data_IF_690481615232
#
_entry.id   IF_690481615232
#
_cell.length_a   1.000
_cell.length_b   1.000
_cell.length_c   1.000
_cell.angle_alpha   90.00
_cell.angle_beta   90.00
_cell.angle_gamma   90.00
#
_symmetry.space_group_name_H-M   'P 1'
#
loop_
_entity.id
_entity.type
_entity.pdbx_description
1 polymer ?
#
# COMPACT_ATOMS: atom_id res chain seq x y z
N UNK A 1 12.27 -15.89 -99.28
CA UNK A 1 11.26 -16.61 -98.39
C UNK A 1 11.25 -16.85 -97.13
N UNK A 2 13.20 -17.04 -96.83
CA UNK A 2 13.87 -17.12 -95.64
C UNK A 2 13.67 -16.55 -94.44
N UNK A 3 13.86 -14.43 -95.07
CA UNK A 3 14.07 -13.54 -94.61
C UNK A 3 13.03 -12.81 -93.80
N UNK A 4 11.32 -13.65 -94.24
CA UNK A 4 10.41 -13.58 -93.59
C UNK A 4 10.05 -13.42 -92.69
N UNK A 5 10.25 -15.19 -92.74
CA UNK A 5 10.12 -15.93 -91.87
C UNK A 5 11.17 -15.67 -89.95
N UNK A 6 12.33 -15.33 -90.39
CA UNK A 6 12.99 -15.00 -89.53
C UNK A 6 12.50 -13.38 -88.51
N UNK A 7 11.57 -12.35 -89.75
CA UNK A 7 11.28 -11.21 -89.10
C UNK A 7 10.20 -11.67 -88.20
N UNK A 8 9.24 -12.66 -88.68
CA UNK A 8 7.79 -13.04 -87.67
C UNK A 8 8.38 -13.78 -86.81
N UNK A 9 9.37 -14.36 -86.62
CA UNK A 9 9.84 -15.19 -85.19
C UNK A 9 10.50 -14.01 -84.42
N UNK A 10 10.96 -13.04 -84.73
CA UNK A 10 11.72 -12.14 -83.83
C UNK A 10 10.71 -11.65 -83.02
N UNK A 11 9.86 -10.48 -84.06
CA UNK A 11 8.43 -10.10 -84.00
C UNK A 11 7.99 -10.85 -82.67
N UNK A 12 7.12 -11.93 -82.88
CA UNK A 12 6.49 -13.05 -81.99
C UNK A 12 7.24 -12.99 -80.88
N UNK A 13 8.52 -13.17 -80.58
CA UNK A 13 9.79 -13.13 -79.76
C UNK A 13 9.78 -12.10 -78.68
N UNK A 14 9.51 -10.69 -79.11
CA UNK A 14 8.90 -9.57 -79.08
C UNK A 14 7.99 -9.11 -78.15
N UNK A 15 7.32 -9.71 -79.21
CA UNK A 15 5.44 -9.01 -78.47
C UNK A 15 5.61 -10.55 -76.87
N UNK A 16 5.88 -11.72 -77.13
CA UNK A 16 5.79 -12.79 -76.23
C UNK A 16 6.86 -12.13 -74.67
N UNK A 17 7.80 -11.80 -75.17
CA UNK A 17 8.40 -11.52 -74.33
C UNK A 17 8.02 -10.25 -73.37
N UNK A 18 7.17 -9.11 -74.37
CA UNK A 18 6.75 -7.94 -73.68
C UNK A 18 5.19 -8.16 -72.82
N UNK A 19 4.38 -9.38 -73.40
CA UNK A 19 3.32 -9.95 -72.75
C UNK A 19 3.92 -10.93 -71.10
N UNK A 20 4.42 -11.27 -71.02
CA UNK A 20 5.45 -11.77 -69.96
C UNK A 20 6.23 -11.01 -69.06
N UNK A 21 6.56 -10.03 -69.50
CA UNK A 21 7.26 -8.83 -68.70
C UNK A 21 5.92 -8.17 -67.96
N UNK A 22 5.17 -7.75 -68.49
CA UNK A 22 4.28 -7.10 -68.54
C UNK A 22 3.33 -7.70 -67.87
N UNK A 23 2.92 -8.87 -67.54
CA UNK A 23 2.46 -9.98 -66.44
C UNK A 23 2.72 -10.25 -65.43
N UNK A 24 4.06 -10.51 -65.38
CA UNK A 24 5.35 -10.60 -64.19
C UNK A 24 5.22 -9.53 -63.12
N UNK A 25 5.63 -7.78 -63.99
CA UNK A 25 5.79 -6.46 -63.21
C UNK A 25 4.07 -6.28 -62.82
N UNK A 26 2.64 -6.87 -63.12
CA UNK A 26 1.86 -6.68 -62.75
C UNK A 26 1.30 -7.71 -61.46
N UNK A 27 1.96 -8.51 -62.15
CA UNK A 27 1.69 -9.61 -60.69
C UNK A 27 1.98 -9.15 -59.38
N UNK A 28 3.96 -8.60 -59.66
CA UNK A 28 4.44 -8.14 -58.56
C UNK A 28 3.72 -6.67 -57.82
N UNK A 29 3.54 -5.94 -58.82
CA UNK A 29 2.70 -4.59 -58.26
C UNK A 29 1.46 -5.05 -57.74
N UNK A 30 0.73 -6.02 -57.55
CA UNK A 30 -0.40 -6.72 -56.85
C UNK A 30 -0.40 -7.18 -55.60
N UNK A 31 0.65 -7.72 -55.36
CA UNK A 31 1.38 -8.25 -54.44
C UNK A 31 2.05 -7.36 -53.22
N UNK A 32 2.64 -6.03 -54.61
CA UNK A 32 2.81 -5.27 -53.24
C UNK A 32 1.76 -4.05 -52.97
N UNK A 33 0.95 -4.13 -53.88
CA UNK A 33 -0.15 -3.74 -53.70
C UNK A 33 -1.04 -3.94 -52.14
N UNK A 34 -1.33 -5.49 -52.31
CA UNK A 34 -1.84 -6.09 -51.36
C UNK A 34 -0.92 -6.31 -50.17
N UNK A 35 0.21 -6.54 -49.89
CA UNK A 35 1.08 -6.58 -48.69
C UNK A 35 0.99 -5.13 -48.06
N UNK A 36 0.85 -3.58 -48.73
CA UNK A 36 0.99 -2.36 -48.10
C UNK A 36 -0.73 -2.56 -47.75
N UNK A 37 -1.63 -2.99 -48.05
CA UNK A 37 -3.20 -2.61 -47.57
C UNK A 37 -2.85 -3.74 -46.41
N UNK A 38 -1.71 -4.84 -46.55
CA UNK A 38 -2.35 -5.56 -45.17
C UNK A 38 -1.25 -5.01 -43.69
N UNK A 39 -0.29 -3.80 -44.02
CA UNK A 39 0.49 -3.40 -43.63
C UNK A 39 -0.17 -2.09 -42.54
N UNK A 40 -0.93 -1.58 -43.45
CA UNK A 40 -1.79 -0.23 -43.43
C UNK A 40 -2.91 -1.28 -42.25
N UNK A 41 -3.80 -2.11 -42.75
CA UNK A 41 -4.68 -2.52 -41.95
C UNK A 41 -4.03 -2.82 -40.52
N UNK A 42 -3.20 -3.46 -40.74
CA UNK A 42 -2.16 -3.61 -39.26
C UNK A 42 -1.49 -2.70 -38.53
N UNK A 43 -1.20 -1.59 -39.19
CA UNK A 43 -0.78 -0.60 -38.46
C UNK A 43 -2.28 0.24 -37.71
N UNK A 44 -3.29 0.33 -38.70
CA UNK A 44 -4.53 0.70 -37.71
C UNK A 44 -5.11 0.20 -36.99
N UNK A 45 -5.05 -1.14 -36.62
CA UNK A 45 -5.04 -2.21 -35.74
C UNK A 45 -3.81 -2.17 -34.23
N UNK A 46 -3.26 -1.56 -34.62
CA UNK A 46 -2.03 -1.16 -33.34
C UNK A 46 -2.07 -0.27 -33.25
N UNK A 47 -2.61 0.73 -33.93
CA UNK A 47 -2.74 2.07 -33.40
C UNK A 47 -4.17 2.22 -32.55
N UNK A 48 -5.62 1.37 -32.84
CA UNK A 48 -6.52 1.18 -32.11
C UNK A 48 -5.86 0.93 -30.57
N UNK A 49 -5.27 -0.12 -30.80
CA UNK A 49 -5.02 -1.29 -29.40
C UNK A 49 -3.93 -0.55 -28.58
N UNK A 50 -3.16 0.63 -28.98
CA UNK A 50 -2.34 1.82 -28.47
C UNK A 50 -3.03 2.38 -27.43
N UNK A 51 -4.23 3.30 -28.23
CA UNK A 51 -4.94 4.08 -27.80
C UNK A 51 -5.67 3.63 -26.63
N UNK A 52 -6.81 2.32 -27.14
CA UNK A 52 -7.18 0.79 -26.00
C UNK A 52 -6.32 1.05 -24.47
N UNK A 53 -5.07 1.19 -24.90
CA UNK A 53 -4.20 0.63 -23.98
C UNK A 53 -3.56 1.89 -22.95
N UNK A 54 -3.41 2.98 -23.46
CA UNK A 54 -3.22 4.45 -23.19
C UNK A 54 -4.35 4.57 -22.44
N UNK A 55 -5.45 4.48 -22.49
CA UNK A 55 -6.92 5.04 -22.18
C UNK A 55 -7.28 3.96 -20.58
N UNK A 56 -6.48 2.97 -21.26
CA UNK A 56 -6.98 1.89 -19.27
C UNK A 56 -5.99 2.33 -18.55
N UNK A 57 -4.68 2.60 -19.14
CA UNK A 57 -3.36 3.15 -18.64
C UNK A 57 -4.05 4.05 -17.70
N UNK A 58 -4.42 5.12 -18.27
CA UNK A 58 -4.40 6.71 -17.71
C UNK A 58 -6.53 6.31 -16.53
N UNK A 59 -6.98 5.61 -17.20
CA UNK A 59 -8.37 5.32 -16.11
C UNK A 59 -7.49 4.48 -14.78
N UNK A 60 -6.82 3.06 -14.82
CA UNK A 60 -5.83 2.77 -13.42
C UNK A 60 -5.15 3.83 -12.85
N UNK A 61 -4.89 4.40 -13.11
CA UNK A 61 -3.80 5.69 -12.86
C UNK A 61 -4.54 6.94 -11.80
N UNK A 62 -5.89 7.45 -12.46
CA UNK A 62 -7.05 8.07 -12.26
C UNK A 62 -7.54 7.14 -10.45
N UNK A 63 -7.35 6.20 -11.19
CA UNK A 63 -8.12 5.33 -9.91
C UNK A 63 -7.02 5.18 -8.64
N UNK A 64 -6.04 4.55 -9.23
CA UNK A 64 -4.78 4.90 -7.52
C UNK A 64 -4.71 5.95 -7.41
N UNK A 65 -4.64 7.40 -8.11
CA UNK A 65 -4.96 8.39 -7.33
C UNK A 65 -5.72 9.13 -6.65
N UNK A 66 -7.17 8.57 -6.88
CA UNK A 66 -8.56 8.96 -6.10
C UNK A 66 -8.10 7.99 -4.78
N UNK A 67 -7.42 6.42 -5.17
CA UNK A 67 -8.01 5.80 -3.65
C UNK A 67 -6.71 6.17 -2.65
N UNK A 68 -5.57 6.91 -3.56
CA UNK A 68 -4.21 7.84 -2.59
C UNK A 68 -5.01 8.82 -1.56
N UNK A 69 -5.59 9.33 -2.45
CA UNK A 69 -6.37 10.82 -1.80
C UNK A 69 -7.64 10.23 -0.34
N UNK A 70 -7.90 9.06 -0.89
CA UNK A 70 -8.74 8.74 0.65
C UNK A 70 -7.77 8.65 1.35
N UNK A 71 -7.67 7.54 1.09
CA UNK A 71 -6.64 7.13 2.03
C UNK A 71 -5.33 8.12 3.05
N UNK A 72 -4.85 9.28 2.52
CA UNK A 72 -4.69 10.24 3.19
C UNK A 72 -5.43 11.23 4.12
N UNK A 73 -6.75 11.32 3.56
CA UNK A 73 -7.74 12.23 4.23
C UNK A 73 -8.26 11.16 5.36
N UNK A 74 -8.46 9.45 5.26
CA UNK A 74 -8.86 8.75 6.73
C UNK A 74 -7.13 9.18 7.39
N UNK A 75 -6.47 9.13 7.10
CA UNK A 75 -5.13 9.13 7.80
C UNK A 75 -4.87 10.32 8.75
N UNK A 76 -5.53 11.58 7.87
CA UNK A 76 -5.48 13.05 8.95
C UNK A 76 -6.38 13.12 10.04
N UNK A 77 -7.86 12.11 9.45
CA UNK A 77 -8.57 11.93 10.47
C UNK A 77 -8.46 11.39 11.62
N UNK A 78 -7.66 10.62 11.11
CA UNK A 78 -7.63 9.17 12.53
C UNK A 78 -6.11 10.04 13.22
N UNK A 79 -5.33 10.80 12.71
CA UNK A 79 -4.76 11.56 13.35
C UNK A 79 -4.90 12.83 14.30
N UNK A 80 -5.59 13.28 13.91
CA UNK A 80 -6.71 14.14 14.35
C UNK A 80 -7.82 13.40 15.85
N UNK A 81 -8.16 12.73 15.63
CA UNK A 81 -8.80 12.08 16.78
C UNK A 81 -7.91 11.37 17.48
N UNK A 82 -6.92 10.75 17.07
CA UNK A 82 -5.90 10.53 18.15
C UNK A 82 -4.94 11.61 18.94
N UNK A 83 -4.87 12.55 18.77
CA UNK A 83 -4.26 13.84 19.45
C UNK A 83 -5.48 14.24 19.85
N UNK A 84 -6.43 14.39 19.61
CA UNK A 84 -7.57 14.78 20.58
C UNK A 84 -7.85 13.60 22.07
N UNK A 85 -7.71 12.85 21.66
CA UNK A 85 -7.96 11.63 22.53
C UNK A 85 -6.47 11.14 24.16
N UNK A 86 -5.78 11.90 23.19
CA UNK A 86 -4.33 12.17 23.77
C UNK A 86 -4.52 13.11 25.52
N UNK A 87 -4.88 14.15 24.36
CA UNK A 87 -5.18 15.67 25.32
C UNK A 87 -6.06 15.78 26.26
N UNK A 88 -7.64 14.58 25.75
CA UNK A 88 -8.90 14.39 26.75
C UNK A 88 -8.00 13.69 27.82
N UNK A 89 -7.42 12.55 27.49
CA UNK A 89 -6.40 11.49 28.53
C UNK A 89 -5.68 12.14 29.33
N UNK A 90 -4.67 13.25 29.22
CA UNK A 90 -3.97 14.30 30.13
C UNK A 90 -4.66 15.12 31.03
N UNK A 91 -5.58 15.67 30.37
CA UNK A 91 -7.01 16.17 30.88
C UNK A 91 -7.72 15.57 32.32
N UNK A 92 -8.01 14.65 31.71
CA UNK A 92 -8.55 13.34 32.89
C UNK A 92 -7.64 13.60 34.32
N UNK A 93 -6.51 12.88 33.68
CA UNK A 93 -5.46 12.72 34.63
C UNK A 93 -5.11 13.64 35.94
N UNK A 94 -4.92 15.11 35.06
CA UNK A 94 -5.25 16.44 35.93
C UNK A 94 -5.97 16.37 36.80
N UNK A 95 -7.15 16.49 36.44
CA UNK A 95 -8.69 16.33 37.13
C UNK A 95 -8.45 15.46 38.60
N UNK A 96 -8.15 14.49 38.25
CA UNK A 96 -8.37 13.25 38.84
C UNK A 96 -7.17 13.59 40.38
N UNK A 97 -6.01 14.16 39.86
CA UNK A 97 -4.87 14.52 40.28
C UNK A 97 -5.37 16.03 41.19
N UNK A 98 -5.81 16.93 40.51
CA UNK A 98 -6.50 18.17 41.39
C UNK A 98 -7.66 17.77 42.54
N UNK A 99 -8.55 16.54 42.32
CA UNK A 99 -10.02 16.34 43.00
C UNK A 99 -9.25 15.63 44.15
N UNK A 100 -7.74 14.76 44.32
CA UNK A 100 -7.44 14.11 45.53
C UNK A 100 -7.06 14.83 46.26
N UNK A 101 -6.07 16.05 45.53
CA UNK A 101 -5.31 16.91 46.74
C UNK A 101 -6.63 17.89 47.24
N UNK A 102 -7.24 18.36 46.57
CA UNK A 102 -8.70 19.17 47.22
C UNK A 102 -9.03 17.83 48.35
N UNK A 103 -9.63 16.83 48.07
CA UNK A 103 -10.62 15.94 49.06
C UNK A 103 -8.98 15.64 50.24
N UNK A 104 -8.06 15.70 50.46
CA UNK A 104 -6.81 15.92 51.11
C UNK A 104 -7.05 17.23 52.17
N UNK A 105 -6.86 18.36 51.31
CA UNK A 105 -7.50 18.97 52.18
C UNK A 105 -8.66 19.51 53.09
N UNK A 106 -9.74 18.92 52.15
CA UNK A 106 -10.94 18.93 52.90
C UNK A 106 -10.93 17.65 54.00
N UNK A 107 -10.32 16.77 53.88
CA UNK A 107 -10.33 15.92 55.14
C UNK A 107 -9.43 16.03 56.37
N UNK A 108 -8.21 16.82 56.34
CA UNK A 108 -7.39 17.86 57.07
C UNK A 108 -7.99 18.75 57.69
N UNK A 109 -9.29 19.68 56.83
CA UNK A 109 -9.43 20.92 57.52
C UNK A 109 -11.14 19.67 58.24
N UNK A 110 -11.85 18.64 58.14
CA UNK A 110 -12.24 18.35 58.44
C UNK A 110 -11.84 17.75 59.96
N UNK A 111 -11.33 17.24 59.75
CA UNK A 111 -10.21 16.52 60.72
C UNK A 111 -9.65 16.92 62.13
N UNK A 112 -9.06 18.55 61.50
CA UNK A 112 -8.55 19.37 62.49
C UNK A 112 -10.04 20.25 62.84
N UNK A 113 -11.07 20.36 62.23
CA UNK A 113 -12.40 20.76 62.76
C UNK A 113 -12.98 19.84 64.22
N UNK A 114 -13.35 18.86 63.49
CA UNK A 114 -13.85 17.85 64.55
C UNK A 114 -12.77 17.36 65.85
N UNK A 115 -11.54 17.51 65.85
CA UNK A 115 -11.15 17.70 66.88
C UNK A 115 -10.86 18.84 67.42
N UNK A 116 -10.87 20.05 66.97
CA UNK A 116 -11.11 21.64 67.96
C UNK A 116 -12.41 21.72 68.60
N UNK A 117 -13.36 21.47 68.02
CA UNK A 117 -14.72 21.34 68.21
C UNK A 117 -14.69 20.79 69.48
N UNK A 118 -14.43 19.58 69.68
CA UNK A 118 -14.35 18.28 70.37
C UNK A 118 -13.21 18.77 71.41
N UNK A 119 -12.36 19.00 71.19
CA UNK A 119 -11.59 19.16 72.12
C UNK A 119 -12.05 20.07 73.20
N UNK A 120 -13.29 21.28 72.96
CA UNK A 120 -14.13 22.05 73.76
C UNK A 120 -14.91 21.38 74.43
N UNK A 121 -15.34 20.43 74.13
CA UNK A 121 -16.72 19.48 74.38
C UNK A 121 -16.38 18.06 75.41
N UNK A 122 -15.42 17.65 75.22
CA UNK A 122 -14.68 16.33 75.43
C UNK A 122 -14.42 16.33 76.97
N UNK A 123 -14.24 17.59 77.32
CA UNK A 123 -14.41 17.59 78.39
C UNK A 123 -15.50 17.51 79.77
N UNK A 124 -16.51 17.10 78.84
CA UNK A 124 -18.04 17.12 79.61
C UNK A 124 -18.76 15.53 79.41
N UNK A 125 -18.73 14.56 78.99
CA UNK A 125 -19.64 13.01 78.80
C UNK A 125 -18.77 12.20 77.83
N UNK A 126 -19.25 11.13 78.65
CA UNK A 126 -18.98 9.77 77.98
C UNK A 126 -19.58 8.89 76.76
N UNK A 127 -18.96 7.77 76.41
CA UNK A 127 -19.70 6.90 75.65
C UNK A 127 -20.55 7.31 73.83
N UNK A 128 -21.79 8.36 74.82
CA UNK A 128 -23.08 8.28 73.72
C UNK A 128 -23.15 8.99 72.64
N UNK A 129 -21.88 9.44 72.99
CA UNK A 129 -21.59 10.85 72.12
C UNK A 129 -20.31 10.04 70.68
N UNK A 130 -19.94 8.63 71.26
CA UNK A 130 -19.19 7.54 69.96
C UNK A 130 -20.07 7.80 68.64
N UNK A 131 -21.10 7.21 68.85
CA UNK A 131 -22.17 6.84 67.96
C UNK A 131 -22.19 7.85 66.82
N UNK A 132 -22.55 9.37 67.57
CA UNK A 132 -23.23 10.53 66.68
C UNK A 132 -21.95 11.57 65.85
N UNK A 133 -20.95 11.07 66.35
CA UNK A 133 -19.67 11.31 66.11
C UNK A 133 -18.91 10.19 64.59
N UNK A 134 -19.33 8.86 64.85
CA UNK A 134 -19.01 8.03 63.35
C UNK A 134 -20.02 8.24 62.58
N UNK A 135 -21.33 8.49 63.08
CA UNK A 135 -22.33 8.22 61.80
C UNK A 135 -22.13 9.39 60.69
N UNK A 136 -21.77 10.58 61.05
CA UNK A 136 -21.50 11.87 59.91
C UNK A 136 -20.34 11.63 58.76
N UNK A 137 -19.01 10.49 59.72
CA UNK A 137 -18.16 10.07 58.90
C UNK A 137 -18.74 9.15 58.27
N UNK A 138 -19.23 8.05 58.53
CA UNK A 138 -19.85 6.68 57.76
C UNK A 138 -21.00 7.16 56.88
N UNK A 139 -21.55 8.57 57.14
CA UNK A 139 -22.36 8.84 55.67
C UNK A 139 -21.63 9.40 54.53
N UNK A 140 -20.05 10.22 54.79
CA UNK A 140 -19.69 11.01 54.08
C UNK A 140 -18.48 9.83 53.87
N UNK A 141 -18.44 8.48 54.28
CA UNK A 141 -17.27 7.59 53.48
C UNK A 141 -18.70 6.75 52.74
N UNK A 142 -19.84 6.69 52.75
CA UNK A 142 -20.56 6.18 51.90
C UNK A 142 -20.96 7.22 50.17
N UNK A 143 -21.04 8.39 50.30
CA UNK A 143 -21.06 9.61 49.47
C UNK A 143 -19.58 9.52 48.66
N UNK A 144 -18.49 9.13 49.90
CA UNK A 144 -17.22 9.14 48.80
C UNK A 144 -17.03 7.56 48.03
N UNK A 145 -17.47 6.61 49.00
CA UNK A 145 -17.64 5.56 48.33
C UNK A 145 -18.57 5.51 46.81
N UNK A 146 -20.11 5.86 46.52
CA UNK A 146 -20.72 6.38 45.72
C UNK A 146 -20.23 7.20 44.77
N UNK A 147 -19.31 8.12 44.60
CA UNK A 147 -19.17 9.25 44.19
C UNK A 147 -17.36 8.61 42.94
N UNK A 148 -17.06 7.80 44.14
CA UNK A 148 -15.51 6.73 43.82
C UNK A 148 -16.39 5.75 42.49
N UNK A 149 -17.41 5.03 43.19
CA UNK A 149 -17.74 4.13 42.55
C UNK A 149 -18.34 4.68 40.78
N UNK A 150 -19.11 5.99 41.58
CA UNK A 150 -19.96 6.41 40.01
C UNK A 150 -18.75 6.80 39.09
N UNK A 151 -17.24 7.33 39.49
CA UNK A 151 -16.42 8.23 38.65
C UNK A 151 -15.34 7.11 38.38
N UNK A 152 -15.54 5.45 38.65
CA UNK A 152 -14.37 4.39 38.36
C UNK A 152 -15.57 3.49 37.50
N UNK A 153 -17.31 3.73 37.74
CA UNK A 153 -17.85 3.15 36.13
C UNK A 153 -18.13 3.65 35.64
N UNK A 154 -17.91 5.37 35.76
CA UNK A 154 -17.82 6.22 34.33
C UNK A 154 -16.04 6.00 33.54
N UNK A 155 -15.32 6.26 34.46
CA UNK A 155 -14.14 5.86 34.08
C UNK A 155 -13.62 4.32 33.64
N UNK A 156 -14.43 3.39 34.06
CA UNK A 156 -14.44 2.11 33.28
C UNK A 156 -15.40 2.09 31.92
N UNK A 157 -16.15 2.54 32.18
CA UNK A 157 -17.08 2.73 30.45
C UNK A 157 -15.97 3.72 29.56
N UNK A 158 -15.78 4.81 29.96
CA UNK A 158 -14.75 5.56 29.32
C UNK A 158 -13.47 4.53 28.92
N UNK A 159 -12.87 3.72 30.02
CA UNK A 159 -11.34 2.72 29.40
C UNK A 159 -12.37 2.01 28.52
N UNK A 160 -13.14 1.06 28.46
CA UNK A 160 -13.88 0.10 27.89
C UNK A 160 -14.11 0.69 26.46
N UNK A 161 -14.64 1.82 26.44
CA UNK A 161 -14.73 2.66 25.25
C UNK A 161 -13.40 2.77 24.53
N UNK A 162 -12.57 3.80 25.47
CA UNK A 162 -10.62 3.54 25.20
C UNK A 162 -9.93 2.22 24.24
N UNK A 163 -10.94 1.01 25.37
CA UNK A 163 -9.98 0.03 24.98
C UNK A 163 -10.62 -0.52 23.58
N UNK A 164 -11.91 -0.28 23.53
CA UNK A 164 -12.53 -0.68 22.08
C UNK A 164 -11.73 0.16 20.71
N UNK A 165 -11.48 1.31 21.08
CA UNK A 165 -10.76 2.32 20.24
C UNK A 165 -9.48 1.97 19.60
N UNK A 166 -8.68 1.56 21.14
CA UNK A 166 -7.41 0.51 20.77
C UNK A 166 -7.82 -0.23 20.25
N UNK A 167 -8.10 -1.28 20.27
CA UNK A 167 -8.51 -2.51 19.62
C UNK A 167 -8.97 -2.10 18.35
N UNK A 168 -9.60 -1.79 17.94
CA UNK A 168 -10.51 -1.03 16.65
C UNK A 168 -8.64 -0.15 16.28
N UNK A 169 -8.02 0.89 16.73
CA UNK A 169 -6.56 0.99 16.32
C UNK A 169 -5.64 -0.06 15.66
N UNK A 170 -5.37 -1.09 16.80
CA UNK A 170 -4.66 -2.58 16.45
C UNK A 170 -5.27 -2.93 15.32
N UNK A 171 -6.58 -3.11 15.17
CA UNK A 171 -6.56 -3.80 13.71
C UNK A 171 -6.23 -2.68 12.49
N UNK A 172 -6.75 -1.78 12.77
CA UNK A 172 -6.91 -0.80 11.79
C UNK A 172 -5.20 -0.80 11.42
N UNK A 173 -4.05 -1.09 12.51
CA UNK A 173 -2.97 -0.99 12.14
C UNK A 173 -2.24 -2.22 11.32
N UNK A 174 -2.74 -3.31 12.12
CA UNK A 174 -2.27 -4.62 11.40
C UNK A 174 -2.97 -4.42 9.79
N UNK A 175 -4.57 -3.56 9.22
CA UNK A 175 -4.68 -3.95 8.45
C UNK A 175 -4.00 -2.63 7.45
N UNK A 176 -3.31 -1.59 7.85
CA UNK A 176 -2.86 -0.96 7.11
C UNK A 176 -1.05 -1.42 6.74
N UNK A 177 -0.27 -2.30 8.14
CA UNK A 177 0.45 -3.00 7.88
C UNK A 177 0.60 -3.84 6.74
N UNK A 178 -0.59 -4.80 6.76
CA UNK A 178 -0.90 -5.28 5.59
C UNK A 178 -1.18 -4.74 4.48
N UNK A 179 -1.71 -3.88 4.19
CA UNK A 179 -1.60 -2.92 3.14
C UNK A 179 -0.43 -2.49 2.84
N UNK A 180 -0.04 -1.72 3.66
CA UNK A 180 1.01 -1.38 3.09
C UNK A 180 2.41 -2.63 2.70
N UNK A 181 2.34 -3.88 3.35
CA UNK A 181 3.22 -4.84 2.75
C UNK A 181 2.77 -5.05 1.30
N UNK A 182 1.44 -5.04 1.28
CA UNK A 182 1.54 -5.89 0.02
C UNK A 182 0.86 -4.51 -1.37
N UNK A 183 1.29 -3.83 -0.58
CA UNK A 183 1.28 -2.16 -1.94
C UNK A 183 2.78 -1.77 -1.98
N UNK A 184 3.64 -2.40 -0.99
CA UNK A 184 5.30 -2.34 -0.94
C UNK A 184 5.55 -3.81 -1.81
N UNK A 185 4.65 -4.79 -1.79
CA UNK A 185 5.16 -5.87 -2.61
C UNK A 185 4.83 -5.95 -3.97
N UNK A 186 3.37 -4.83 -3.97
CA UNK A 186 2.79 -4.80 -5.74
C UNK A 186 3.59 -3.34 -6.38
N UNK A 187 4.04 -2.27 -5.34
CA UNK A 187 5.21 -1.29 -6.02
C UNK A 187 6.66 -1.92 -6.12
N UNK A 188 6.84 -2.86 -5.47
CA UNK A 188 8.05 -3.40 -5.34
C UNK A 188 8.20 -4.56 -6.61
N UNK A 189 6.89 -4.30 -7.11
CA UNK A 189 6.93 -5.36 -8.52
C UNK A 189 7.67 -6.42 -8.85
N UNK A 190 7.90 -7.36 -8.06
CA UNK A 190 8.60 -8.60 -8.54
C UNK A 190 9.71 -8.60 -9.00
N UNK A 191 10.43 -8.51 -7.83
CA UNK A 191 12.31 -8.08 -7.83
C UNK A 191 12.80 -9.58 -9.10
N UNK A 192 12.23 -10.50 -9.20
CA UNK A 192 12.06 -11.96 -9.69
C UNK A 192 11.77 -11.52 -11.04
N UNK A 193 10.33 -11.20 -11.55
CA UNK A 193 9.79 -10.74 -12.36
C UNK A 193 10.56 -9.53 -13.29
N UNK A 194 10.93 -8.77 -12.48
CA UNK A 194 11.80 -7.50 -13.06
C UNK A 194 13.48 -8.07 -13.95
N UNK A 195 14.06 -9.15 -12.62
CA UNK A 195 15.51 -9.81 -12.91
C UNK A 195 15.10 -10.86 -14.43
N UNK A 196 13.98 -11.66 -14.14
CA UNK A 196 13.53 -12.23 -15.08
C UNK A 196 13.16 -11.81 -16.39
N UNK A 197 12.80 -10.59 -16.38
CA UNK A 197 12.66 -9.72 -17.86
C UNK A 197 13.87 -9.46 -18.14
N UNK A 198 14.45 -8.81 -17.28
CA UNK A 198 15.74 -8.34 -17.87
C UNK A 198 16.84 -9.18 -18.54
N UNK A 199 16.49 -10.92 -18.04
CA UNK A 199 17.67 -12.14 -18.58
C UNK A 199 16.66 -12.06 -20.07
N UNK A 200 15.23 -12.11 -20.14
CA UNK A 200 14.75 -12.44 -21.69
C UNK A 200 15.52 -11.00 -22.41
N UNK A 201 15.46 -10.04 -22.03
CA UNK A 201 16.02 -8.98 -22.68
C UNK A 201 17.44 -9.38 -23.38
N UNK A 202 18.03 -9.73 -22.21
CA UNK A 202 19.20 -9.98 -22.55
C UNK A 202 19.81 -11.16 -23.42
N UNK A 203 19.25 -12.04 -23.41
CA UNK A 203 19.28 -13.47 -24.07
C UNK A 203 18.61 -13.32 -25.74
N UNK A 204 16.75 -12.28 -26.08
CA UNK A 204 16.84 -11.67 -27.00
C UNK A 204 17.74 -10.57 -28.15
N UNK A 205 18.76 -9.68 -26.94
CA UNK A 205 19.71 -9.11 -27.55
C UNK A 205 21.24 -9.72 -27.93
N UNK A 206 21.05 -11.16 -27.74
CA UNK A 206 22.53 -11.82 -27.85
C UNK A 206 21.77 -12.24 -29.15
N UNK A 207 20.55 -13.27 -29.19
CA UNK A 207 20.02 -14.09 -30.29
C UNK A 207 20.08 -13.13 -31.57
N UNK A 208 19.22 -11.61 -31.44
CA UNK A 208 19.43 -10.90 -32.38
C UNK A 208 21.07 -10.07 -33.24
N UNK A 209 22.08 -10.64 -32.04
CA UNK A 209 23.30 -10.28 -32.42
C UNK A 209 24.16 -11.11 -33.66
N UNK A 210 23.52 -12.35 -33.13
CA UNK A 210 23.47 -13.77 -33.87
C UNK A 210 24.04 -14.29 -33.11
N UNK A 211 23.95 -14.83 -32.27
CA UNK A 211 24.96 -15.75 -30.99
C UNK A 211 23.85 -16.45 -30.99
N UNK A 212 24.15 -18.03 -30.65
CA UNK A 212 23.31 -19.13 -30.88
C UNK A 212 23.31 -19.57 -29.43
N UNK A 213 22.26 -19.75 -28.61
CA UNK A 213 22.11 -20.69 -27.02
C UNK A 213 22.66 -21.89 -27.00
N UNK A 214 23.50 -21.97 -26.11
CA UNK A 214 24.00 -23.10 -25.70
C UNK A 214 25.09 -23.80 -26.90
N UNK A 215 25.56 -22.72 -27.28
CA UNK A 215 26.86 -23.23 -28.60
C UNK A 215 27.70 -21.88 -28.43
N UNK A 216 27.28 -20.64 -28.55
CA UNK A 216 28.16 -19.55 -28.37
C UNK A 216 27.95 -18.65 -27.16
N UNK A 217 26.99 -18.87 -26.30
CA UNK A 217 26.70 -18.59 -25.38
C UNK A 217 25.62 -19.06 -24.31
N UNK A 218 26.48 -19.18 -22.67
CA UNK A 218 25.59 -19.92 -21.90
C UNK A 218 24.92 -18.78 -20.64
N UNK A 219 23.96 -18.98 -20.30
CA UNK A 219 23.55 -18.42 -18.80
C UNK A 219 23.15 -19.25 -17.81
N UNK A 220 23.70 -18.56 -16.51
CA UNK A 220 23.88 -19.52 -15.78
C UNK A 220 24.63 -20.65 -15.33
N UNK A 221 26.17 -20.77 -15.66
CA UNK A 221 26.80 -21.77 -15.34
C UNK A 221 27.44 -20.86 -13.54
N UNK A 222 27.63 -21.62 -12.39
CA UNK A 222 28.14 -21.78 -11.50
C UNK A 222 29.07 -22.31 -11.38
N UNK A 223 30.61 -21.86 -11.88
CA UNK A 223 31.95 -21.93 -11.89
C UNK A 223 32.41 -21.55 -10.26
N UNK A 224 32.84 -23.05 -10.15
CA UNK A 224 33.58 -22.95 -8.32
C UNK A 224 34.95 -22.89 -8.75
N UNK A 225 35.83 -22.14 -8.52
CA UNK A 225 37.19 -22.03 -9.01
C UNK A 225 37.88 -22.49 -7.73
N UNK A 226 39.03 -23.75 -7.69
CA UNK A 226 39.60 -24.21 -6.98
C UNK A 226 40.60 -23.60 -5.97
N UNK A 227 39.89 -22.55 -5.72
CA UNK A 227 40.34 -21.61 -4.19
C UNK A 227 38.79 -21.56 -3.53
N UNK A 228 38.26 -22.23 -3.47
CA UNK A 228 36.72 -22.44 -2.94
C UNK A 228 35.60 -21.02 -3.04
N UNK A 229 35.81 -19.98 -4.18
CA UNK A 229 34.60 -19.19 -4.07
C UNK A 229 34.18 -19.16 -5.10
N UNK A 230 32.68 -19.24 -5.38
CA UNK A 230 31.90 -19.28 -6.19
C UNK A 230 31.44 -17.89 -7.23
N UNK A 231 31.93 -17.74 -8.32
CA UNK A 231 31.37 -17.00 -9.27
C UNK A 231 30.11 -17.14 -9.82
N UNK A 232 29.84 -16.23 -9.96
CA UNK A 232 28.60 -16.33 -10.63
C UNK A 232 28.43 -15.30 -11.65
N UNK A 233 29.07 -15.08 -13.25
CA UNK A 233 28.63 -14.61 -13.98
C UNK A 233 27.39 -14.47 -14.78
N UNK A 234 26.79 -13.29 -14.86
CA UNK A 234 25.41 -13.57 -15.63
C UNK A 234 25.40 -13.72 -16.93
N UNK A 235 26.39 -14.47 -17.84
CA UNK A 235 26.51 -14.82 -19.04
C UNK A 235 27.95 -15.07 -19.15
N UNK A 236 28.45 -16.16 -20.08
CA UNK A 236 29.81 -16.71 -20.45
C UNK A 236 29.88 -16.62 -22.02
N UNK A 237 30.43 -15.73 -22.44
CA UNK A 237 30.32 -15.75 -24.22
C UNK A 237 31.52 -16.40 -24.59
N UNK A 238 31.73 -17.54 -25.52
CA UNK A 238 32.74 -18.03 -26.07
C UNK A 238 33.63 -17.88 -26.99
#
# INVERSE_FOLDING_TARGET
MDYISTIIALVAGLTAGFFIAHFKSKSETSRLEERNSNLDEQLTENEQKLEALQHEKESQLKEERERSAELDRQLAGLKSEYSGLQEKLAEQKGQLAEMQEQFTIQFENLANKILEEKSEKFTKQNKESLDQLLNPLGLKLEEFKKKVEETYEKGTQERSGLREQIKNMVQLNQQMSEDAKNLTKALKGDSKAQGNWGEVVLASILEKSGLRKDEEYFTQQSETTDDGRRLQPDVVVK
#
